data_IF_787309992133
#
_entry.id   IF_787309992133
#
_cell.length_a   1.000
_cell.length_b   1.000
_cell.length_c   1.000
_cell.angle_alpha   90.00
_cell.angle_beta   90.00
_cell.angle_gamma   90.00
#
_symmetry.space_group_name_H-M   'P 1'
#
loop_
_entity.id
_entity.type
_entity.pdbx_description
1 polymer ?
#
# COMPACT_ATOMS: atom_id res chain seq x y z
N UNK A 1 50.43 -26.47 27.52
CA UNK A 1 49.41 -25.54 27.54
C UNK A 1 49.40 -24.57 26.30
N UNK A 2 48.34 -24.84 25.66
CA UNK A 2 48.63 -24.56 23.95
C UNK A 2 46.88 -23.58 24.21
N UNK A 3 47.12 -21.88 24.11
CA UNK A 3 46.15 -21.02 24.22
C UNK A 3 45.50 -21.00 22.73
N UNK A 4 44.40 -21.46 23.11
CA UNK A 4 43.77 -20.82 22.00
C UNK A 4 42.83 -19.86 21.78
N UNK A 5 43.32 -18.86 20.88
CA UNK A 5 43.07 -17.56 20.54
C UNK A 5 41.63 -17.43 20.23
N UNK A 6 40.20 -17.71 20.86
CA UNK A 6 39.42 -17.60 19.82
C UNK A 6 38.93 -16.41 19.47
N UNK A 7 39.35 -15.79 18.52
CA UNK A 7 38.88 -15.05 17.10
C UNK A 7 37.29 -14.61 17.61
N UNK A 8 37.15 -13.80 18.41
CA UNK A 8 35.50 -13.37 18.21
C UNK A 8 35.67 -12.38 17.21
N UNK A 9 34.95 -12.42 16.18
CA UNK A 9 34.96 -11.88 14.59
C UNK A 9 33.55 -10.59 15.52
N UNK A 10 33.65 -9.70 16.26
CA UNK A 10 32.74 -8.72 16.42
C UNK A 10 32.30 -7.93 15.19
N UNK A 11 31.33 -8.86 14.06
CA UNK A 11 30.46 -8.19 13.02
C UNK A 11 30.33 -6.57 13.60
N UNK A 12 31.00 -5.36 13.35
CA UNK A 12 30.83 -3.96 13.22
C UNK A 12 29.56 -3.78 12.85
N UNK A 13 28.38 -3.11 14.10
CA UNK A 13 27.35 -2.91 13.65
C UNK A 13 27.39 -1.45 12.60
N UNK A 14 27.26 -1.56 11.39
CA UNK A 14 27.10 -0.39 10.73
C UNK A 14 25.36 -0.11 10.51
N UNK A 15 25.36 0.77 10.94
CA UNK A 15 23.65 0.93 11.17
C UNK A 15 23.74 2.09 9.90
N UNK A 16 22.97 1.50 8.25
CA UNK A 16 22.97 2.77 7.52
C UNK A 16 23.98 3.15 6.39
N UNK A 17 24.31 1.39 5.69
CA UNK A 17 24.54 1.35 4.48
C UNK A 17 23.81 1.37 3.43
N UNK A 18 23.49 2.30 2.48
CA UNK A 18 22.67 2.07 0.84
C UNK A 18 23.64 1.35 0.57
N UNK A 19 22.93 -0.12 0.11
CA UNK A 19 23.16 -1.29 -0.46
C UNK A 19 22.69 -1.13 -1.91
N UNK A 20 23.22 -1.58 -2.88
CA UNK A 20 23.09 -1.95 -4.34
C UNK A 20 23.68 -2.76 -5.04
N UNK A 21 23.56 -3.73 -5.08
CA UNK A 21 23.79 -4.80 -5.70
C UNK A 21 22.59 -5.53 -7.14
N UNK A 22 23.50 -5.97 -7.86
CA UNK A 22 22.84 -6.43 -9.58
C UNK A 22 23.28 -7.01 -9.95
N UNK A 23 22.96 -8.02 -10.86
CA UNK A 23 23.38 -9.53 -11.31
C UNK A 23 24.16 -10.58 -10.32
N UNK A 24 23.61 -10.68 -9.07
CA UNK A 24 24.51 -11.43 -7.99
C UNK A 24 24.05 -12.89 -7.86
N UNK A 25 24.21 -14.06 -7.42
CA UNK A 25 24.21 -15.29 -7.32
C UNK A 25 23.09 -15.19 -6.44
N UNK A 26 21.85 -16.39 -6.72
CA UNK A 26 21.18 -16.71 -6.37
C UNK A 26 21.38 -17.15 -4.86
N UNK A 27 22.13 -17.52 -4.52
CA UNK A 27 23.09 -17.46 -2.59
C UNK A 27 23.40 -16.25 -2.14
N UNK A 28 23.93 -15.19 -3.04
CA UNK A 28 24.02 -13.87 -2.48
C UNK A 28 22.89 -13.35 -2.30
N UNK A 29 21.51 -13.21 -3.08
CA UNK A 29 20.57 -12.52 -2.70
C UNK A 29 19.74 -12.91 -1.81
N UNK A 30 20.03 -14.18 -1.68
CA UNK A 30 19.47 -14.97 -0.38
C UNK A 30 20.36 -14.45 0.59
N UNK A 31 21.27 -14.41 1.17
CA UNK A 31 21.75 -13.91 2.25
C UNK A 31 21.66 -12.47 2.80
N UNK A 32 21.54 -11.54 1.49
CA UNK A 32 20.56 -10.78 1.51
C UNK A 32 18.88 -10.13 2.22
N UNK A 33 18.25 -11.17 1.56
CA UNK A 33 16.89 -11.47 1.94
C UNK A 33 17.12 -12.01 3.32
N UNK A 34 17.79 -12.96 4.01
CA UNK A 34 17.62 -13.62 5.36
C UNK A 34 17.81 -12.27 6.11
N UNK A 35 18.81 -11.36 5.81
CA UNK A 35 19.50 -10.69 6.71
C UNK A 35 18.63 -9.53 7.49
N UNK A 36 18.78 -10.03 8.78
CA UNK A 36 18.31 -9.19 10.10
C UNK A 36 18.16 -6.97 9.60
N UNK A 37 19.58 -6.74 9.02
CA UNK A 37 19.42 -5.43 8.42
C UNK A 37 17.66 -5.27 7.65
N UNK A 38 17.25 -5.75 7.42
CA UNK A 38 15.65 -5.47 6.96
C UNK A 38 14.70 -5.27 7.81
N UNK A 39 14.87 -4.22 8.49
CA UNK A 39 14.08 -3.20 9.47
C UNK A 39 12.37 -3.62 9.49
N UNK A 40 12.04 -4.03 10.33
CA UNK A 40 10.50 -3.99 9.81
C UNK A 40 9.82 -5.17 9.51
N UNK A 41 10.56 -6.69 9.18
CA UNK A 41 9.96 -7.76 9.19
C UNK A 41 9.13 -8.14 10.13
N UNK A 42 9.22 -7.94 10.98
CA UNK A 42 8.10 -8.29 12.64
C UNK A 42 7.10 -7.02 12.98
N UNK A 43 8.12 -5.82 12.93
CA UNK A 43 7.09 -4.88 12.99
C UNK A 43 7.43 -2.97 12.73
N UNK A 44 6.51 -3.30 11.88
CA UNK A 44 7.00 -1.59 11.21
C UNK A 44 7.02 -0.50 12.11
N UNK A 45 8.21 0.26 11.88
CA UNK A 45 8.35 1.01 12.48
C UNK A 45 8.31 2.07 11.91
N UNK A 46 7.87 3.72 12.31
CA UNK A 46 7.78 4.56 11.71
C UNK A 46 9.37 5.29 11.01
N UNK A 47 9.36 6.09 10.16
CA UNK A 47 10.76 7.14 9.98
C UNK A 47 11.05 7.73 11.14
N UNK A 48 11.84 7.73 11.42
CA UNK A 48 12.60 8.54 12.71
C UNK A 48 12.68 9.89 12.37
N UNK A 49 12.22 11.00 12.88
CA UNK A 49 11.93 12.67 12.53
C UNK A 49 13.78 13.14 12.84
N UNK A 50 14.45 13.33 11.80
CA UNK A 50 15.94 13.99 11.43
C UNK A 50 15.79 15.38 11.83
N UNK A 51 14.93 15.78 11.61
CA UNK A 51 15.33 18.07 11.74
C UNK A 51 13.68 18.77 11.52
N UNK A 52 13.98 19.37 11.90
CA UNK A 52 12.89 20.44 11.70
C UNK A 52 13.55 22.07 11.34
N UNK A 53 12.89 22.49 9.94
CA UNK A 53 13.40 23.60 9.70
C UNK A 53 12.51 24.78 9.73
N UNK A 54 12.61 26.10 9.80
CA UNK A 54 11.67 27.10 9.16
C UNK A 54 11.54 26.60 7.81
N UNK A 55 10.33 27.51 6.87
CA UNK A 55 9.77 27.56 5.94
C UNK A 55 11.33 28.38 4.53
N UNK A 56 11.83 27.94 3.83
CA UNK A 56 12.52 28.94 3.32
C UNK A 56 11.50 30.32 2.75
N UNK A 57 12.19 31.10 2.83
CA UNK A 57 11.94 32.52 2.36
C UNK A 57 11.72 32.52 0.79
N UNK A 58 10.95 31.71 0.06
CA UNK A 58 10.32 31.63 -1.23
C UNK A 58 8.89 32.41 -1.81
N UNK A 59 9.16 33.29 -1.68
CA UNK A 59 8.08 34.55 -2.47
C UNK A 59 8.16 34.38 -4.39
N UNK A 60 6.49 34.22 -4.37
CA UNK A 60 6.52 35.07 -5.79
C UNK A 60 6.82 36.39 -6.43
N UNK A 61 6.47 37.10 -7.46
CA UNK A 61 6.56 38.11 -7.87
C UNK A 61 5.19 38.99 -7.31
N UNK A 62 4.42 38.24 -6.59
CA UNK A 62 3.42 39.34 -6.33
C UNK A 62 3.62 39.48 -4.52
N UNK A 63 5.05 38.75 -4.05
CA UNK A 63 5.20 38.63 -2.62
C UNK A 63 4.57 37.14 -1.60
N UNK A 64 3.91 36.96 -2.13
CA UNK A 64 3.37 35.68 -1.75
C UNK A 64 4.19 34.01 -1.34
N UNK A 65 3.88 33.68 -0.23
CA UNK A 65 4.87 32.54 0.01
C UNK A 65 4.21 31.47 -0.70
N UNK A 66 5.62 30.66 -1.31
CA UNK A 66 5.54 29.74 -2.45
C UNK A 66 6.04 28.69 -1.93
N UNK A 67 6.00 27.28 -1.67
CA UNK A 67 6.55 26.22 -1.28
C UNK A 67 6.13 24.95 -2.83
N UNK A 68 6.97 24.45 -3.08
CA UNK A 68 6.49 23.50 -4.65
C UNK A 68 5.57 23.67 -4.99
N UNK A 69 5.40 25.62 -5.16
CA UNK A 69 4.60 25.50 -6.57
C UNK A 69 3.71 26.22 -6.40
N UNK A 70 2.77 26.21 -4.87
CA UNK A 70 1.65 26.30 -3.91
C UNK A 70 1.48 27.49 -3.35
N UNK A 71 0.99 28.61 -3.37
CA UNK A 71 0.68 30.06 -2.64
C UNK A 71 0.68 29.29 -1.22
N UNK A 72 1.33 29.74 -0.23
CA UNK A 72 0.83 29.65 1.72
C UNK A 72 0.57 31.07 1.87
N UNK A 73 -0.88 30.76 2.50
CA UNK A 73 -1.51 32.17 3.48
C UNK A 73 -0.90 32.65 4.21
N UNK A 74 -0.62 31.24 5.45
CA UNK A 74 -0.08 31.90 7.02
C UNK A 74 1.04 30.56 7.21
N UNK A 75 2.23 30.91 6.31
CA UNK A 75 3.62 30.04 6.56
C UNK A 75 4.32 30.05 7.89
N UNK A 76 3.91 30.96 8.86
CA UNK A 76 4.28 31.15 10.15
C UNK A 76 3.58 29.64 10.75
N UNK A 77 2.56 29.38 10.29
CA UNK A 77 1.73 28.59 10.82
C UNK A 77 2.65 26.75 10.63
N UNK A 78 3.45 26.89 9.81
CA UNK A 78 3.88 25.51 9.08
C UNK A 78 5.73 25.68 9.36
N UNK A 79 5.99 24.08 9.40
CA UNK A 79 7.15 24.06 9.45
C UNK A 79 7.82 22.87 8.32
N UNK A 80 8.87 22.77 7.93
CA UNK A 80 9.36 21.75 7.22
C UNK A 80 10.20 20.68 8.04
N UNK A 81 9.43 19.36 8.10
CA UNK A 81 9.93 18.38 8.94
C UNK A 81 10.69 17.32 8.26
N UNK A 82 11.92 16.89 8.33
CA UNK A 82 13.14 15.71 8.04
C UNK A 82 12.88 14.90 8.48
N UNK A 83 12.42 13.38 7.89
CA UNK A 83 12.06 12.23 8.18
C UNK A 83 13.49 11.08 7.43
N UNK A 84 14.07 10.57 8.42
CA UNK A 84 15.17 9.29 7.64
C UNK A 84 14.05 8.17 6.80
N UNK A 85 13.54 8.18 5.88
CA UNK A 85 13.11 7.05 5.14
C UNK A 85 13.86 5.90 4.76
N UNK A 86 13.36 4.87 4.88
CA UNK A 86 13.63 4.04 4.50
C UNK A 86 13.25 2.92 3.36
N UNK A 87 13.76 2.22 2.74
CA UNK A 87 13.16 1.38 1.35
C UNK A 87 14.36 0.15 1.32
N UNK A 88 14.19 -1.02 0.91
CA UNK A 88 14.20 -1.60 0.15
C UNK A 88 13.94 -2.94 -0.67
N UNK A 89 14.28 -3.52 -1.51
CA UNK A 89 13.51 -4.68 -2.36
C UNK A 89 14.90 -5.39 -2.47
N UNK A 90 15.07 -6.69 -2.62
CA UNK A 90 15.44 -7.72 -3.42
C UNK A 90 14.89 -8.87 -3.80
N UNK A 91 15.24 -9.88 -4.72
CA UNK A 91 14.90 -11.23 -5.31
C UNK A 91 15.98 -11.78 -5.72
N UNK A 92 15.74 -13.43 -5.54
CA UNK A 92 16.74 -14.29 -5.40
C UNK A 92 17.22 -14.96 -7.09
N UNK A 93 16.27 -14.96 -7.96
CA UNK A 93 16.00 -15.16 -9.03
C UNK A 93 15.77 -16.39 -9.15
N UNK A 94 15.03 -16.91 -8.28
CA UNK A 94 14.48 -18.12 -7.78
C UNK A 94 13.18 -17.98 -7.71
N UNK A 95 12.41 -16.77 -7.37
CA UNK A 95 11.31 -16.51 -7.18
C UNK A 95 10.90 -15.72 -5.53
N UNK A 96 11.96 -16.05 -4.82
CA UNK A 96 11.61 -15.49 -3.59
C UNK A 96 11.92 -14.03 -3.84
N UNK A 97 11.20 -13.43 -3.22
CA UNK A 97 11.53 -12.22 -2.74
C UNK A 97 11.42 -11.62 -1.44
N UNK A 98 11.92 -10.28 -0.52
CA UNK A 98 11.23 -9.36 -0.20
C UNK A 98 11.83 -8.06 0.00
N UNK A 99 10.72 -7.00 -0.37
CA UNK A 99 10.71 -5.52 0.12
C UNK A 99 9.47 -4.82 1.23
N UNK A 100 10.18 -3.64 1.38
CA UNK A 100 9.40 -2.75 2.63
C UNK A 100 9.55 -1.67 2.02
N UNK A 101 9.14 -0.68 2.93
CA UNK A 101 9.66 0.65 3.40
C UNK A 101 8.60 0.62 4.45
N UNK A 102 9.61 2.40 5.02
CA UNK A 102 8.98 2.68 5.69
C UNK A 102 9.06 4.45 5.74
N UNK A 103 8.21 5.17 5.91
CA UNK A 103 7.86 6.69 6.28
C UNK A 103 7.20 7.25 7.07
N UNK A 104 7.29 8.35 7.55
CA UNK A 104 6.80 9.50 8.87
C UNK A 104 5.56 8.55 9.27
N UNK A 105 4.78 7.93 8.23
CA UNK A 105 3.20 7.95 8.29
C UNK A 105 2.89 6.71 8.53
N UNK A 106 3.12 5.79 7.64
CA UNK A 106 3.05 4.46 7.07
C UNK A 106 4.37 3.70 6.38
N UNK A 107 4.03 2.43 6.44
CA UNK A 107 5.34 1.00 6.45
C UNK A 107 4.70 0.31 5.78
N UNK A 108 5.46 -0.52 5.06
CA UNK A 108 5.28 -1.96 4.54
C UNK A 108 6.18 -2.84 4.65
N UNK A 109 5.91 -4.40 5.00
CA UNK A 109 7.20 -5.12 4.46
C UNK A 109 6.04 -6.47 3.93
N UNK A 110 7.18 -6.90 2.79
CA UNK A 110 6.21 -8.22 2.25
C UNK A 110 7.61 -9.00 1.89
N UNK A 111 7.69 -10.37 1.83
CA UNK A 111 8.25 -11.49 1.57
C UNK A 111 7.55 -12.66 0.65
N UNK A 112 7.92 -13.25 -0.37
CA UNK A 112 7.99 -14.07 -0.57
C UNK A 112 8.78 -15.54 -0.51
N UNK A 113 8.75 -16.98 0.41
CA UNK A 113 9.17 -17.96 0.38
C UNK A 113 9.10 -18.79 -1.08
N UNK A 114 10.23 -19.60 -0.66
CA UNK A 114 10.39 -21.09 -2.01
C UNK A 114 9.49 -21.64 -2.16
N UNK A 115 8.06 -21.55 -1.35
CA UNK A 115 7.10 -22.67 -1.49
C UNK A 115 6.14 -21.60 -2.41
N UNK A 116 6.12 -20.41 -2.43
CA UNK A 116 5.12 -19.38 -3.33
C UNK A 116 4.57 -18.23 -2.61
N UNK A 117 4.74 -18.92 -1.27
CA UNK A 117 3.84 -18.26 -0.11
C UNK A 117 4.34 -16.88 0.37
N UNK A 118 3.39 -16.13 0.10
CA UNK A 118 3.80 -14.60 0.21
C UNK A 118 3.03 -14.08 1.89
N UNK A 119 3.80 -13.58 2.56
CA UNK A 119 3.62 -12.37 4.18
C UNK A 119 3.92 -11.40 3.90
N UNK A 120 3.29 -10.67 4.73
CA UNK A 120 3.45 -9.42 4.75
C UNK A 120 2.47 -8.76 5.79
N UNK A 121 3.25 -7.37 6.02
CA UNK A 121 2.42 -6.47 7.30
C UNK A 121 2.24 -5.17 6.53
N UNK A 122 1.64 -4.25 6.99
CA UNK A 122 1.17 -2.76 6.55
C UNK A 122 1.09 -2.04 7.71
N UNK A 123 1.54 -1.04 8.15
CA UNK A 123 1.32 -0.16 9.21
C UNK A 123 0.74 1.25 8.79
N UNK A 124 -0.05 1.92 8.90
CA UNK A 124 -0.33 3.59 9.17
C UNK A 124 -0.89 4.03 10.22
N UNK A 125 -0.84 5.55 10.31
CA UNK A 125 -1.65 6.30 11.47
C UNK A 125 -2.98 6.92 10.71
N UNK A 126 -4.10 6.22 10.98
CA UNK A 126 -5.49 6.91 10.63
C UNK A 126 -5.31 8.62 11.14
N UNK A 127 -6.18 9.21 10.37
CA UNK A 127 -6.64 10.27 11.03
C UNK A 127 -7.18 10.76 12.49
N UNK A 128 -7.67 9.84 12.82
CA UNK A 128 -7.85 10.02 14.57
C UNK A 128 -7.19 9.73 15.51
N UNK A 129 -5.74 9.42 15.02
CA UNK A 129 -4.07 9.11 15.63
C UNK A 129 -4.31 7.86 15.91
N UNK A 130 -5.37 6.80 15.95
CA UNK A 130 -4.96 5.13 16.20
C UNK A 130 -4.09 4.46 14.79
N UNK A 131 -3.28 3.69 15.70
CA UNK A 131 -2.60 3.18 14.34
C UNK A 131 -3.11 2.05 13.71
N UNK A 132 -2.82 2.13 12.34
CA UNK A 132 -3.97 0.69 11.85
C UNK A 132 -2.88 -0.22 11.47
N UNK A 133 -3.01 -1.45 11.99
CA UNK A 133 -2.10 -2.50 11.45
C UNK A 133 -2.90 -3.78 10.89
N UNK A 134 -2.35 -4.25 10.14
CA UNK A 134 -2.61 -5.02 9.29
C UNK A 134 -1.67 -6.48 8.63
N UNK A 135 -1.77 -7.65 9.01
CA UNK A 135 -0.86 -8.80 8.55
C UNK A 135 -1.39 -9.66 7.86
N UNK A 136 -0.79 -9.80 6.65
CA UNK A 136 -1.87 -10.78 5.56
C UNK A 136 -1.19 -11.72 4.76
N UNK A 137 -1.27 -12.76 4.84
CA UNK A 137 -0.34 -13.80 4.15
C UNK A 137 -1.61 -14.45 2.48
N UNK A 138 -0.67 -14.71 1.65
CA UNK A 138 -1.21 -15.62 0.57
C UNK A 138 -0.62 -17.00 -0.11
N UNK A 139 -0.97 -17.59 -0.14
CA UNK A 139 -1.18 -19.20 -0.34
C UNK A 139 -2.20 -19.92 -1.02
N UNK A 140 -2.10 -21.29 -1.30
CA UNK A 140 -2.54 -21.79 -2.02
C UNK A 140 -4.38 -21.94 -1.42
N UNK A 141 -4.84 -21.78 -0.90
CA UNK A 141 -5.81 -21.43 -0.20
C UNK A 141 -6.60 -20.02 -0.69
N UNK A 142 -6.01 -19.04 -1.34
CA UNK A 142 -6.02 -17.85 -1.17
C UNK A 142 -5.30 -16.58 -0.50
N UNK A 143 -5.84 -15.70 -0.20
CA UNK A 143 -5.15 -13.87 -0.32
C UNK A 143 -6.33 -13.90 1.44
N UNK A 144 -5.28 -13.58 2.58
CA UNK A 144 -6.05 -14.10 4.02
C UNK A 144 -5.41 -12.61 4.79
N UNK A 145 -6.51 -11.92 5.52
CA UNK A 145 -5.73 -10.54 6.05
C UNK A 145 -6.33 -10.62 7.72
N UNK A 146 -5.00 -10.63 8.59
CA UNK A 146 -6.05 -9.91 9.88
C UNK A 146 -5.29 -8.70 10.16
N UNK A 147 -6.50 -8.03 10.80
CA UNK A 147 -6.32 -6.74 10.96
C UNK A 147 -6.70 -5.64 11.97
N UNK A 148 -6.40 -4.90 13.07
CA UNK A 148 -7.59 -4.18 14.25
C UNK A 148 -8.11 -3.47 14.06
N UNK A 149 -8.96 -3.54 12.99
CA UNK A 149 -10.60 -2.82 13.23
C UNK A 149 -11.33 -4.00 14.34
N UNK A 150 -12.03 -3.21 14.91
CA UNK A 150 -13.18 -4.06 15.41
C UNK A 150 -13.53 -5.10 14.54
N UNK A 151 -13.94 -6.32 14.62
CA UNK A 151 -14.84 -7.24 13.85
C UNK A 151 -16.55 -6.73 13.43
N UNK A 152 -16.36 -6.09 12.09
CA UNK A 152 -17.82 -5.96 11.72
C UNK A 152 -18.27 -7.16 11.64
N UNK A 153 -19.38 -7.81 12.41
CA UNK A 153 -20.59 -8.48 12.42
C UNK A 153 -21.16 -8.65 10.62
N UNK A 154 -20.79 -9.69 9.89
CA UNK A 154 -21.28 -9.23 8.40
C UNK A 154 -22.69 -9.92 9.07
N UNK A 155 -23.52 -8.84 9.58
CA UNK A 155 -25.00 -9.47 9.41
C UNK A 155 -25.92 -9.19 8.24
N UNK A 156 -26.32 -10.20 7.45
CA UNK A 156 -27.20 -10.37 6.20
C UNK A 156 -28.21 -8.73 6.60
N UNK A 157 -28.07 -8.23 5.13
CA UNK A 157 -28.57 -7.03 4.86
C UNK A 157 -30.60 -7.25 5.54
N UNK A 158 -30.70 -6.26 6.37
CA UNK A 158 -32.20 -6.64 7.33
C UNK A 158 -32.73 -5.79 5.84
N UNK A 159 -33.79 -6.59 5.31
CA UNK A 159 -35.30 -5.84 4.44
C UNK A 159 -35.71 -4.82 5.37
N UNK A 160 -35.23 -3.01 4.55
CA UNK A 160 -36.33 -2.30 5.73
C UNK A 160 -37.51 -2.68 5.44
N UNK A 161 -39.10 -1.83 5.86
CA UNK A 161 -40.08 -1.70 5.72
C UNK A 161 -40.38 -1.60 4.35
N UNK A 162 -39.78 -0.63 3.35
CA UNK A 162 -40.37 -0.15 2.57
C UNK A 162 -39.81 -1.33 1.37
N UNK A 163 -38.70 -2.03 1.27
CA UNK A 163 -38.52 -2.79 0.57
C UNK A 163 -39.82 -4.08 0.86
N UNK A 164 -40.09 -4.68 2.15
CA UNK A 164 -40.75 -5.47 2.60
C UNK A 164 -42.69 -5.13 1.62
N UNK A 165 -42.70 -4.13 1.69
CA UNK A 165 -43.83 -3.42 1.55
C UNK A 165 -43.80 -3.75 -0.31
N UNK A 166 -42.74 -2.92 -0.70
CA UNK A 166 -43.15 -3.41 -2.67
C UNK A 166 -42.92 -4.96 -3.09
N UNK A 167 -42.11 -5.49 -1.77
CA UNK A 167 -42.19 -6.89 -2.64
C UNK A 167 -43.81 -7.67 -1.89
N UNK A 168 -44.46 -7.25 -1.10
CA UNK A 168 -45.44 -7.81 -1.23
C UNK A 168 -46.59 -7.13 -2.44
N UNK A 169 -46.78 -6.20 -2.56
CA UNK A 169 -47.00 -5.22 -3.94
C UNK A 169 -46.75 -6.07 -5.06
N UNK A 170 -45.52 -6.25 -4.98
CA UNK A 170 -45.26 -7.46 -6.55
C UNK A 170 -45.73 -8.37 -6.56
N UNK A 171 -45.34 -9.25 -5.39
CA UNK A 171 -46.06 -10.30 -5.30
C UNK A 171 -47.59 -10.58 -5.68
N UNK A 172 -48.30 -9.44 -4.87
CA UNK A 172 -49.58 -9.76 -5.44
C UNK A 172 -50.40 -9.38 -6.92
N UNK A 173 -49.75 -8.25 -7.64
CA UNK A 173 -49.72 -7.97 -8.71
C UNK A 173 -49.11 -9.20 -9.69
N UNK A 174 -48.07 -10.05 -9.30
CA UNK A 174 -47.66 -10.92 -9.79
C UNK A 174 -48.85 -12.08 -10.05
N UNK A 175 -48.91 -12.47 -9.33
CA UNK A 175 -50.65 -13.53 -8.37
C UNK A 175 -51.18 -13.58 -9.04
N UNK A 176 -51.91 -11.90 -9.13
CA UNK A 176 -53.27 -11.51 -10.38
C UNK A 176 -53.20 -11.62 -11.71
N UNK A 177 -51.44 -11.28 -12.25
CA UNK A 177 -51.75 -11.59 -13.39
C UNK A 177 -51.14 -13.22 -14.08
N UNK A 178 -50.80 -13.72 -13.04
CA UNK A 178 -50.55 -15.11 -13.29
C UNK A 178 -51.72 -16.19 -13.15
N UNK A 179 -52.66 -15.71 -12.87
CA UNK A 179 -54.46 -15.88 -13.01
C UNK A 179 -55.34 -15.77 -13.57
N UNK A 180 -54.68 -14.47 -14.21
CA UNK A 180 -55.56 -14.04 -15.46
C UNK A 180 -54.83 -14.16 -16.68
N UNK A 181 -53.79 -14.42 -17.18
CA UNK A 181 -53.02 -15.06 -18.14
C UNK A 181 -53.49 -16.56 -18.54
N UNK A 182 -53.66 -17.53 -17.37
CA UNK A 182 -53.44 -18.94 -17.43
C UNK A 182 -52.51 -19.35 -17.76
N UNK A 183 -51.35 -19.09 -17.79
CA UNK A 183 -50.13 -19.25 -17.98
C UNK A 183 -48.89 -17.97 -16.73
N UNK A 184 -47.85 -18.01 -16.43
CA UNK A 184 -47.01 -17.54 -15.81
C UNK A 184 -46.81 -16.51 -16.41
N UNK A 185 -46.61 -15.32 -16.68
CA UNK A 185 -46.54 -13.95 -17.60
C UNK A 185 -44.82 -13.91 -17.96
N UNK A 186 -44.12 -14.17 -19.08
CA UNK A 186 -43.20 -14.99 -19.27
C UNK A 186 -41.95 -13.10 -19.02
N UNK A 187 -41.03 -13.73 -17.38
CA UNK A 187 -40.10 -12.34 -17.27
C UNK A 187 -39.44 -11.75 -18.58
N UNK A 188 -39.19 -12.27 -19.89
CA UNK A 188 -38.68 -12.38 -20.66
C UNK A 188 -38.95 -11.60 -21.84
N UNK A 189 -40.38 -11.21 -21.91
CA UNK A 189 -41.22 -10.93 -23.14
C UNK A 189 -41.16 -9.53 -23.66
N UNK A 190 -40.85 -10.06 -24.74
CA UNK A 190 -40.50 -8.58 -25.64
C UNK A 190 -41.18 -7.16 -25.37
N UNK A 191 -42.26 -7.61 -24.57
CA UNK A 191 -43.12 -6.34 -24.36
C UNK A 191 -42.79 -5.20 -23.11
N UNK A 192 -41.80 -6.22 -22.26
CA UNK A 192 -41.06 -5.64 -21.00
C UNK A 192 -39.40 -4.94 -21.37
N UNK A 193 -39.11 -4.98 -22.89
CA UNK A 193 -38.09 -4.94 -23.52
C UNK A 193 -38.27 -3.71 -24.04
N UNK A 194 -38.08 -2.21 -23.72
CA UNK A 194 -38.19 -1.32 -24.14
C UNK A 194 -38.02 -0.56 -23.50
N UNK A 195 -37.69 0.77 -22.59
CA UNK A 195 -36.24 1.39 -23.73
C UNK A 195 -35.71 2.08 -22.80
N UNK A 196 -34.37 1.97 -22.94
CA UNK A 196 -33.11 2.60 -21.56
C UNK A 196 -31.91 2.30 -22.23
N UNK A 197 -31.41 1.93 -23.08
CA UNK A 197 -29.89 1.99 -23.60
C UNK A 197 -29.50 3.09 -23.58
N UNK A 198 -28.97 3.65 -22.30
CA UNK A 198 -27.32 4.95 -22.60
C UNK A 198 -26.95 4.23 -23.61
N UNK A 199 -26.53 5.04 -24.65
CA UNK A 199 -25.69 4.87 -25.81
C UNK A 199 -24.38 6.02 -25.35
N UNK A 200 -23.38 5.83 -24.90
CA UNK A 200 -22.54 6.46 -24.25
C UNK A 200 -21.81 7.13 -25.12
N UNK A 201 -21.76 8.32 -25.52
CA UNK A 201 -21.25 9.19 -26.63
C UNK A 201 -19.71 8.76 -26.50
N UNK A 202 -19.43 7.95 -27.76
CA UNK A 202 -17.74 7.96 -28.03
C UNK A 202 -16.83 9.01 -28.25
N UNK A 203 -16.59 8.91 -26.98
CA UNK A 203 -15.12 9.75 -27.03
C UNK A 203 -13.96 9.53 -28.56
N UNK A 204 -13.91 10.92 -29.04
CA UNK A 204 -13.03 10.83 -29.98
C UNK A 204 -11.77 9.94 -29.86
N UNK A 205 -11.54 8.34 -30.51
CA UNK A 205 -10.22 8.05 -29.98
C UNK A 205 -8.74 8.20 -31.27
N UNK A 206 -8.18 9.28 -30.74
CA UNK A 206 -6.88 9.32 -31.70
C UNK A 206 -5.94 7.93 -31.26
N UNK A 207 -5.63 7.51 -32.47
CA UNK A 207 -5.07 5.77 -31.81
C UNK A 207 -3.71 6.83 -32.11
N UNK A 208 -2.85 7.19 -30.60
CA UNK A 208 -1.71 7.21 -30.51
C UNK A 208 -0.79 5.83 -30.81
N UNK A 209 -0.83 5.67 -32.69
CA UNK A 209 0.28 4.81 -32.95
C UNK A 209 1.55 4.82 -32.26
N UNK A 210 2.16 3.79 -30.92
CA UNK A 210 3.60 3.62 -30.73
C UNK A 210 4.19 3.09 -31.84
N UNK A 211 5.36 3.36 -32.79
CA UNK A 211 5.77 2.80 -33.07
C UNK A 211 7.11 2.27 -32.04
N UNK A 212 6.82 1.03 -31.65
CA UNK A 212 7.79 0.11 -30.84
C UNK A 212 9.16 -0.12 -31.90
N UNK A 213 10.09 0.18 -32.00
CA UNK A 213 11.13 -0.14 -32.59
C UNK A 213 11.15 -1.89 -32.80
N UNK A 214 11.46 -2.22 -33.77
CA UNK A 214 11.33 -4.17 -33.85
C UNK A 214 12.53 -4.66 -32.75
N UNK A 215 11.58 -5.22 -31.88
CA UNK A 215 12.68 -6.08 -31.04
C UNK A 215 13.44 -6.81 -31.34
N UNK A 216 14.95 -6.44 -31.31
CA UNK A 216 15.82 -7.09 -31.94
C UNK A 216 16.10 -7.63 -30.07
N UNK A 217 15.96 -9.24 -30.52
CA UNK A 217 16.53 -10.41 -29.44
C UNK A 217 18.39 -10.10 -29.02
N UNK A 218 18.56 -9.43 -27.67
CA UNK A 218 19.96 -9.68 -27.84
C UNK A 218 20.04 -11.24 -27.81
N UNK A 219 21.67 -11.31 -27.48
CA UNK A 219 21.64 -13.05 -27.01
C UNK A 219 20.88 -13.26 -25.80
N UNK A 220 20.37 -14.99 -25.89
CA UNK A 220 19.95 -14.95 -25.03
C UNK A 220 20.81 -15.00 -23.19
N UNK A 221 20.60 -14.74 -22.92
CA UNK A 221 21.57 -14.94 -21.51
C UNK A 221 20.96 -16.32 -20.77
N UNK A 222 22.34 -17.02 -21.04
CA UNK A 222 22.82 -18.12 -21.01
C UNK A 222 23.31 -18.15 -19.69
N UNK A 223 22.50 -18.42 -18.59
CA UNK A 223 23.34 -18.65 -17.41
C UNK A 223 22.24 -18.84 -15.71
N UNK A 224 22.82 -18.96 -15.38
CA UNK A 224 21.95 -18.87 -13.77
C UNK A 224 21.26 -17.38 -13.47
N UNK A 225 20.16 -18.17 -12.73
CA UNK A 225 19.27 -16.77 -12.85
C UNK A 225 19.90 -15.72 -11.68
N UNK A 226 19.66 -14.82 -12.13
CA UNK A 226 20.24 -13.60 -10.99
C UNK A 226 19.04 -13.26 -10.36
N UNK A 227 19.80 -12.68 -9.06
CA UNK A 227 19.06 -11.80 -8.52
C UNK A 227 19.65 -10.30 -8.08
N UNK A 228 18.76 -9.41 -7.17
CA UNK A 228 19.35 -8.36 -7.22
C UNK A 228 18.75 -7.84 -5.59
N UNK A 229 19.79 -6.97 -5.20
CA UNK A 229 19.48 -6.38 -3.78
C UNK A 229 19.44 -5.15 -3.78
N UNK A 230 18.41 -4.10 -3.61
CA UNK A 230 18.75 -2.59 -3.01
C UNK A 230 18.38 -2.17 -1.45
N UNK A 231 19.19 -1.13 -0.72
CA UNK A 231 18.22 -1.03 0.15
C UNK A 231 19.17 0.61 0.43
N UNK A 232 17.99 1.16 0.84
CA UNK A 232 18.61 2.90 0.68
C UNK A 232 18.12 3.38 2.27
N UNK A 233 18.51 4.56 2.99
CA UNK A 233 17.90 5.51 3.97
C UNK A 233 17.89 7.22 2.78
N UNK A 234 16.76 7.57 2.63
CA UNK A 234 16.39 8.86 2.64
C UNK A 234 15.95 9.77 3.00
N UNK A 235 16.10 11.19 2.81
CA UNK A 235 15.56 12.44 3.40
C UNK A 235 14.26 12.59 3.06
N UNK A 236 12.99 12.22 3.66
CA UNK A 236 11.64 12.99 3.39
C UNK A 236 11.71 14.32 4.02
N UNK A 237 11.44 15.26 3.50
CA UNK A 237 11.02 17.17 3.97
C UNK A 237 9.48 16.82 3.26
N UNK A 238 8.79 17.40 4.94
CA UNK A 238 7.04 17.07 5.01
C UNK A 238 7.01 18.47 5.05
N UNK A 239 6.32 19.14 4.42
CA UNK A 239 5.51 20.53 4.91
C UNK A 239 4.12 20.10 6.46
N UNK A 240 4.32 20.62 7.42
CA UNK A 240 3.44 20.34 8.27
C UNK A 240 3.01 21.75 9.08
N UNK A 241 2.08 21.49 9.64
CA UNK A 241 1.15 22.66 10.02
C UNK A 241 1.62 22.47 11.63
N UNK A 242 1.76 23.37 12.30
CA UNK A 242 2.15 23.03 13.67
C UNK A 242 0.82 22.85 14.66
N UNK A 243 0.07 23.06 14.16
CA UNK A 243 -1.47 22.58 15.30
C UNK A 243 -1.72 21.79 15.31
N UNK A 244 -2.17 21.01 13.42
CA UNK A 244 -2.16 20.02 13.21
C UNK A 244 -1.38 18.75 13.96
N UNK A 245 -0.09 19.23 13.27
CA UNK A 245 0.49 18.28 14.65
C UNK A 245 0.55 17.99 16.23
N UNK A 246 0.33 18.95 16.41
CA UNK A 246 -0.07 18.91 18.14
C UNK A 246 -1.27 18.12 18.30
N UNK A 247 -2.09 18.28 17.41
CA UNK A 247 -3.53 17.75 17.58
C UNK A 247 -3.29 16.06 17.45
N UNK A 248 -2.57 15.82 16.44
CA UNK A 248 -2.05 14.45 15.95
C UNK A 248 -1.65 13.89 16.98
N UNK A 249 -0.62 14.17 17.26
CA UNK A 249 0.87 13.81 18.96
C UNK A 249 -0.83 13.50 19.43
N UNK A 250 -1.66 14.23 20.14
CA UNK A 250 -2.29 14.43 21.81
C UNK A 250 -3.31 13.15 21.08
N UNK A 251 -3.92 13.01 19.91
CA UNK A 251 -4.62 12.03 19.54
C UNK A 251 -4.17 10.36 19.69
N UNK A 252 -2.90 10.53 19.14
CA UNK A 252 -1.71 9.18 19.05
C UNK A 252 -1.71 9.23 20.86
N UNK A 253 -1.25 9.67 21.61
CA UNK A 253 -0.99 9.66 23.26
C UNK A 253 -2.37 9.35 23.63
N UNK A 254 -3.63 9.12 23.40
CA UNK A 254 -4.81 8.97 23.53
C UNK A 254 -5.10 7.43 22.94
N UNK A 255 -5.47 7.26 21.82
CA UNK A 255 -5.68 6.44 21.04
C UNK A 255 -4.94 5.07 21.28
N UNK A 256 -3.95 4.84 21.24
CA UNK A 256 -2.29 3.96 21.25
C UNK A 256 -1.97 3.33 22.55
N UNK A 257 -2.80 4.11 23.62
CA UNK A 257 -2.34 3.76 24.80
C UNK A 257 -2.99 2.36 25.31
N UNK A 258 -4.02 1.49 25.05
CA UNK A 258 -4.54 0.38 25.32
C UNK A 258 -3.84 -1.15 24.77
N UNK A 259 -2.94 -0.62 23.80
CA UNK A 259 -2.09 -1.91 23.30
C UNK A 259 -0.98 -3.14 24.64
#
# INVERSE_FOLDING_TARGET
MKCFILALLLATLASGENIFKINITPEEAQQFLNSAQLRGIGDIEYAPKTGENPLPEARNENGEFVYMGRVIEHPEEYVEEHYDAHQYHGQDGLGQFAYGYRDWNQGKNEKRDETGKVTGSYKYVQPHGRDFVANYYADKTGFHVEDNRPAHLKLPATKTPAVLKAEEEHFKLWGELAAAAGHNPDPYAPEYQQEGRYQPTEPEYQPYVHEEPPYVPGPEETGEPKGFFYAFDYNVPLLRNKEERAELERLRAINNKDE
#
